data_IF_512932008478
#
_entry.id   IF_512932008478
#
_cell.length_a   1.000
_cell.length_b   1.000
_cell.length_c   1.000
_cell.angle_alpha   90.00
_cell.angle_beta   90.00
_cell.angle_gamma   90.00
#
_symmetry.space_group_name_H-M   'P 1'
#
loop_
_entity.id
_entity.type
_entity.pdbx_description
1 polymer ?
#
# COMPACT_ATOMS: atom_id res chain seq x y z
N UNK A 1 3.42 -20.79 -8.18
CA UNK A 1 3.43 -19.60 -7.43
C UNK A 1 2.47 -18.95 -6.53
N UNK A 2 2.57 -18.86 -5.35
CA UNK A 2 1.34 -18.34 -4.58
C UNK A 2 1.69 -16.89 -4.82
N UNK A 3 0.73 -16.06 -4.98
CA UNK A 3 0.83 -15.02 -5.59
C UNK A 3 0.78 -13.53 -4.01
N UNK A 4 1.28 -12.49 -3.67
CA UNK A 4 2.09 -12.02 -2.48
C UNK A 4 1.03 -10.87 -3.15
N UNK A 5 0.39 -10.26 -2.37
CA UNK A 5 -0.44 -8.63 -2.81
C UNK A 5 -0.07 -7.77 -1.15
N UNK A 6 0.99 -6.63 -1.73
CA UNK A 6 0.79 -5.66 -0.52
C UNK A 6 0.63 -4.28 -1.53
N UNK A 7 -0.17 -3.47 -0.94
CA UNK A 7 -0.11 -1.79 -1.23
C UNK A 7 0.12 -1.43 -0.41
N UNK A 8 1.02 0.01 -0.52
CA UNK A 8 1.15 0.92 0.35
C UNK A 8 0.60 2.50 -0.67
N UNK A 9 -0.23 3.13 0.32
CA UNK A 9 -0.45 4.13 -0.50
C UNK A 9 -0.70 5.67 0.32
N UNK A 10 -0.58 6.74 0.23
CA UNK A 10 -0.53 7.90 0.20
C UNK A 10 -2.02 8.28 1.12
N UNK A 11 -2.49 8.66 1.82
CA UNK A 11 -3.96 9.54 2.73
C UNK A 11 -4.44 9.75 1.47
N UNK A 12 -5.40 8.20 1.19
CA UNK A 12 -6.34 8.41 0.47
C UNK A 12 -8.28 8.14 0.70
N UNK A 13 -8.13 8.75 2.12
CA UNK A 13 -9.33 8.76 2.92
C UNK A 13 -10.65 9.40 1.96
N UNK A 14 -11.43 9.08 2.22
CA UNK A 14 -13.26 9.22 1.82
C UNK A 14 -13.13 10.33 0.60
N UNK A 15 -12.39 11.66 0.76
CA UNK A 15 -11.84 13.12 0.18
C UNK A 15 -11.14 12.43 -1.25
N UNK A 16 -10.47 11.60 -1.39
CA UNK A 16 -9.44 11.04 -2.27
C UNK A 16 -10.44 10.74 -3.44
N UNK A 17 -11.98 10.72 -3.89
CA UNK A 17 -13.10 10.26 -4.67
C UNK A 17 -13.53 11.87 -5.11
N UNK A 18 -12.96 12.99 -4.74
CA UNK A 18 -13.17 14.42 -5.36
C UNK A 18 -12.82 15.01 -6.29
N UNK A 19 -13.15 14.36 -7.61
CA UNK A 19 -12.57 15.18 -8.97
C UNK A 19 -12.29 16.67 -9.21
N UNK A 20 -13.30 17.06 -7.92
CA UNK A 20 -12.79 18.65 -8.04
C UNK A 20 -11.80 19.50 -6.98
N UNK A 21 -11.15 18.57 -6.47
CA UNK A 21 -10.07 19.11 -5.56
C UNK A 21 -8.66 18.57 -6.36
N UNK A 22 -8.67 17.67 -7.69
CA UNK A 22 -7.64 17.92 -8.54
C UNK A 22 -6.44 16.99 -7.89
N UNK A 23 -6.72 16.11 -7.26
CA UNK A 23 -6.01 14.93 -7.18
C UNK A 23 -6.09 13.68 -7.90
N UNK A 24 -4.96 13.17 -8.54
CA UNK A 24 -5.02 11.88 -9.46
C UNK A 24 -5.47 11.25 -9.01
N UNK A 25 -6.44 10.44 -9.79
CA UNK A 25 -7.70 9.39 -8.85
C UNK A 25 -6.63 8.12 -8.85
N UNK A 26 -5.54 7.93 -8.55
CA UNK A 26 -4.93 6.66 -7.42
C UNK A 26 -5.05 6.29 -6.77
N UNK A 27 -6.10 6.69 -5.70
CA UNK A 27 -6.67 6.32 -4.11
C UNK A 27 -7.74 5.04 -5.01
N UNK A 28 -8.77 5.39 -5.70
CA UNK A 28 -9.75 4.60 -6.50
C UNK A 28 -9.28 3.12 -6.48
N UNK A 29 -7.92 3.18 -7.52
CA UNK A 29 -7.43 1.77 -8.40
C UNK A 29 -6.93 1.35 -7.21
N UNK A 30 -6.72 1.68 -6.14
CA UNK A 30 -5.63 0.71 -4.89
C UNK A 30 -6.44 -0.06 -4.58
N UNK A 31 -7.86 0.59 -3.51
CA UNK A 31 -8.44 -0.09 -3.10
C UNK A 31 -9.11 -0.99 -4.03
N UNK A 32 -9.59 -1.27 -5.22
CA UNK A 32 -10.28 -1.92 -5.96
C UNK A 32 -9.63 -2.97 -6.60
N UNK A 33 -8.31 -2.74 -6.42
CA UNK A 33 -6.79 -3.30 -6.92
C UNK A 33 -7.11 -4.55 -5.53
N UNK A 34 -6.60 -3.81 -4.17
CA UNK A 34 -6.54 -4.74 -3.32
C UNK A 34 -7.63 -5.82 -3.26
N UNK A 35 -9.18 -5.37 -3.29
CA UNK A 35 -10.46 -6.32 -2.88
C UNK A 35 -10.49 -7.28 -4.07
N UNK A 36 -10.08 -7.49 -5.07
CA UNK A 36 -9.79 -8.50 -6.38
C UNK A 36 -8.83 -9.06 -6.08
N UNK A 37 -7.65 -8.70 -5.53
CA UNK A 37 -6.58 -9.81 -5.09
C UNK A 37 -6.36 -11.06 -4.32
N UNK A 38 -5.66 -11.76 -4.44
CA UNK A 38 -5.30 -13.38 -3.64
C UNK A 38 -4.65 -13.02 -2.43
N UNK A 39 -5.38 -13.86 -1.94
CA UNK A 39 -4.36 -13.93 -0.27
C UNK A 39 -3.33 -14.54 -0.04
N UNK A 40 -2.46 -14.01 0.65
CA UNK A 40 -2.32 -13.12 1.64
C UNK A 40 -2.31 -11.44 1.03
N UNK A 41 -3.31 -10.66 1.86
CA UNK A 41 -3.46 -9.25 1.40
C UNK A 41 -3.30 -8.76 2.28
N UNK A 42 -3.04 -6.84 1.95
CA UNK A 42 -2.70 -5.81 3.11
C UNK A 42 -3.08 -4.83 1.94
N UNK A 43 -3.61 -3.63 3.00
CA UNK A 43 -3.77 -2.10 2.51
C UNK A 43 -3.01 -1.67 3.63
N UNK A 44 -2.31 -0.57 3.06
CA UNK A 44 -1.64 0.20 4.28
C UNK A 44 -1.64 1.51 4.02
N UNK A 45 -2.35 2.24 4.44
CA UNK A 45 -2.51 3.96 4.31
C UNK A 45 -1.45 4.80 5.28
N UNK A 46 -0.61 5.55 4.15
CA UNK A 46 0.53 6.38 4.97
C UNK A 46 -0.15 7.59 5.35
N UNK A 47 -0.93 8.17 6.45
CA UNK A 47 -1.74 8.75 7.12
C UNK A 47 -1.08 10.59 6.56
N UNK A 48 -1.10 11.32 6.32
CA UNK A 48 -0.88 13.00 5.67
C UNK A 48 0.21 13.17 4.48
N UNK A 49 0.70 11.58 3.68
CA UNK A 49 1.31 11.36 2.70
C UNK A 49 0.69 11.85 1.70
N UNK A 50 1.81 12.41 0.74
CA UNK A 50 1.03 12.86 -0.93
C UNK A 50 1.48 11.78 -1.70
N UNK A 51 1.15 11.73 -2.94
CA UNK A 51 1.48 10.35 -4.19
C UNK A 51 3.26 10.66 -3.96
N UNK A 52 3.60 11.93 -4.46
CA UNK A 52 4.82 12.20 -4.76
C UNK A 52 5.94 12.09 -3.57
N UNK A 53 5.29 12.48 -2.44
CA UNK A 53 6.13 12.47 -0.99
C UNK A 53 6.33 10.82 -0.57
N UNK A 54 5.74 9.66 -1.19
CA UNK A 54 6.27 8.20 -0.97
C UNK A 54 7.58 8.22 -1.94
N UNK A 55 7.84 9.19 -2.82
CA UNK A 55 9.63 8.81 -3.64
C UNK A 55 10.73 9.32 -2.70
N UNK A 56 9.78 10.84 -2.47
CA UNK A 56 11.49 11.65 -1.84
C UNK A 56 11.22 12.46 -0.52
N UNK A 57 10.10 12.39 0.57
CA UNK A 57 9.78 12.07 1.61
C UNK A 57 10.57 11.40 2.37
N UNK A 58 12.07 11.56 3.31
CA UNK A 58 12.41 10.57 3.73
C UNK A 58 11.31 10.37 4.89
N UNK A 59 11.01 10.67 5.58
CA UNK A 59 9.54 10.43 6.65
C UNK A 59 8.56 9.23 6.50
N UNK A 60 7.79 9.41 5.00
CA UNK A 60 6.62 8.74 4.54
C UNK A 60 7.57 7.26 3.46
N UNK A 61 8.52 7.76 3.50
CA UNK A 61 9.10 6.47 2.42
C UNK A 61 9.59 5.75 3.75
N UNK A 62 10.42 5.93 5.19
CA UNK A 62 10.57 5.12 6.15
C UNK A 62 9.31 3.70 6.52
N UNK A 63 7.85 4.80 7.00
CA UNK A 63 7.27 4.54 7.17
C UNK A 63 6.45 3.45 6.78
N UNK A 64 6.54 3.47 4.70
CA UNK A 64 5.99 3.10 3.64
C UNK A 64 6.90 1.65 3.50
N UNK A 65 8.38 1.96 3.75
CA UNK A 65 9.32 0.81 3.72
C UNK A 65 8.97 -0.13 4.65
N UNK A 66 9.06 0.04 6.31
CA UNK A 66 8.60 -0.15 7.30
C UNK A 66 7.50 -1.86 7.12
N UNK A 67 6.65 -1.01 6.52
CA UNK A 67 5.17 -1.54 6.42
C UNK A 67 5.52 -2.61 5.05
N UNK A 68 6.24 -2.41 4.31
CA UNK A 68 6.65 -3.60 3.08
C UNK A 68 7.23 -5.08 4.08
N UNK A 69 8.41 -4.66 4.58
CA UNK A 69 9.45 -5.43 5.34
C UNK A 69 8.78 -6.10 6.32
N UNK A 70 7.66 -5.66 7.02
CA UNK A 70 7.11 -6.10 7.88
C UNK A 70 5.87 -7.38 7.07
N UNK A 71 5.22 -7.03 6.41
CA UNK A 71 4.56 -7.87 5.42
C UNK A 71 5.55 -8.93 4.75
N UNK A 72 6.31 -8.33 4.16
CA UNK A 72 7.20 -9.99 3.72
C UNK A 72 7.77 -10.61 4.53
N UNK A 73 7.91 -10.33 5.51
CA UNK A 73 8.74 -10.98 7.09
C UNK A 73 7.93 -12.05 7.53
N UNK A 74 6.42 -11.48 7.58
CA UNK A 74 5.37 -12.75 7.54
C UNK A 74 4.81 -13.68 7.07
N UNK A 75 5.25 -13.25 5.88
CA UNK A 75 4.65 -13.96 4.44
C UNK A 75 5.74 -14.56 3.87
N UNK A 76 6.68 -14.04 3.59
CA UNK A 76 8.16 -14.90 2.92
C UNK A 76 9.14 -15.69 4.00
N UNK A 77 9.25 -15.29 4.92
CA UNK A 77 9.98 -15.85 6.30
C UNK A 77 8.68 -17.31 5.97
N UNK A 78 7.53 -17.09 6.32
CA UNK A 78 7.20 -18.34 6.73
C UNK A 78 7.08 -18.82 5.70
N UNK A 79 6.91 -18.85 4.75
CA UNK A 79 6.53 -19.56 3.11
C UNK A 79 8.09 -20.26 3.13
N UNK A 80 9.32 -19.50 3.47
CA UNK A 80 10.45 -21.07 3.69
C UNK A 80 10.00 -21.98 4.74
N UNK A 81 9.50 -21.52 5.70
CA UNK A 81 9.24 -23.07 6.94
C UNK A 81 8.04 -23.79 6.32
N UNK A 82 7.44 -23.65 5.37
CA UNK A 82 6.52 -24.34 4.97
C UNK A 82 6.63 -25.46 4.01
N UNK A 83 8.13 -25.14 2.99
CA UNK A 83 8.27 -25.61 1.58
C UNK A 83 9.74 -26.97 2.20
#
# INVERSE_FOLDING_TARGET
MRDLTLIVAPNVGSNAMDASIGRPETGALTKEFVDHASEPKEFVEIECASHVSLYDIPEDVDRATAAMDAFFRNHVGALKAAA
#
